data_IF_828306715280
#
_entry.id   IF_828306715280
#
_cell.length_a   1.000
_cell.length_b   1.000
_cell.length_c   1.000
_cell.angle_alpha   90.00
_cell.angle_beta   90.00
_cell.angle_gamma   90.00
#
_symmetry.space_group_name_H-M   'P 1'
#
loop_
_entity.id
_entity.type
_entity.pdbx_description
1 polymer ?
#
# COMPACT_ATOMS: atom_id res chain seq x y z
N UNK A 1 -1.28 -4.65 -11.33
CA UNK A 1 -0.55 -4.45 -12.11
C UNK A 1 0.77 -4.82 -11.01
N UNK A 2 2.09 -5.17 -11.48
CA UNK A 2 2.77 -5.32 -10.43
C UNK A 2 3.79 -4.37 -10.08
N UNK A 3 4.55 -4.60 -8.97
CA UNK A 3 5.62 -3.36 -8.49
C UNK A 3 6.17 -2.92 -9.24
N UNK A 4 6.83 -3.07 -10.14
CA UNK A 4 7.91 -2.86 -11.00
C UNK A 4 7.34 -1.73 -12.35
N UNK A 5 5.80 -2.04 -12.40
CA UNK A 5 5.07 -1.53 -13.00
C UNK A 5 4.15 -0.11 -12.70
N UNK A 6 3.94 -0.53 -11.09
CA UNK A 6 3.71 1.10 -10.49
C UNK A 6 4.67 1.82 -10.28
N UNK A 7 6.39 1.61 -9.59
CA UNK A 7 7.23 2.36 -9.76
C UNK A 7 7.46 2.81 -11.56
N UNK A 8 7.35 2.35 -11.95
CA UNK A 8 6.90 2.81 -13.84
C UNK A 8 6.73 4.02 -14.08
N UNK A 9 5.18 3.67 -13.48
CA UNK A 9 4.42 4.38 -13.84
C UNK A 9 4.11 5.79 -12.97
N UNK A 10 4.85 5.59 -12.26
CA UNK A 10 4.99 6.53 -11.13
C UNK A 10 6.08 7.82 -11.38
N UNK A 11 7.34 7.00 -11.80
CA UNK A 11 8.01 7.75 -12.31
C UNK A 11 7.87 8.57 -14.49
N UNK A 12 6.89 7.75 -14.80
CA UNK A 12 6.83 8.74 -16.16
C UNK A 12 5.92 9.80 -15.85
N UNK A 13 4.72 9.67 -14.84
CA UNK A 13 3.68 10.48 -14.42
C UNK A 13 3.93 12.13 -13.80
N UNK A 14 5.11 11.19 -12.49
CA UNK A 14 5.81 12.21 -11.81
C UNK A 14 7.06 12.28 -11.46
N UNK A 15 7.66 13.02 -12.85
CA UNK A 15 9.73 12.55 -12.62
C UNK A 15 10.08 13.65 -10.97
N UNK A 16 9.30 14.59 -10.99
CA UNK A 16 9.66 15.70 -9.77
C UNK A 16 9.01 14.61 -8.56
N UNK A 17 8.50 13.43 -8.32
CA UNK A 17 8.69 12.44 -6.75
C UNK A 17 10.06 11.86 -6.76
N UNK A 18 10.71 12.02 -5.86
CA UNK A 18 12.06 11.97 -5.18
C UNK A 18 11.82 10.31 -4.89
N UNK A 19 11.00 10.26 -3.76
CA UNK A 19 10.42 8.72 -3.14
C UNK A 19 9.03 9.05 -2.75
N UNK A 20 8.57 7.18 -2.92
CA UNK A 20 7.46 6.86 -2.44
C UNK A 20 7.05 5.74 -1.95
N UNK A 21 7.09 5.93 -0.61
CA UNK A 21 6.70 4.13 0.00
C UNK A 21 5.73 3.37 -0.66
N UNK A 22 6.51 2.38 -0.96
CA UNK A 22 5.43 1.45 -1.65
C UNK A 22 5.76 -0.35 -1.17
N UNK A 23 4.84 -0.78 -0.97
CA UNK A 23 4.62 -2.28 -0.47
C UNK A 23 4.45 -3.48 -1.87
N UNK A 24 6.14 -3.59 -2.26
CA UNK A 24 5.84 -4.66 -3.81
C UNK A 24 4.79 -6.39 -3.45
N UNK A 25 4.91 -6.50 -2.13
CA UNK A 25 3.98 -7.91 -1.81
C UNK A 25 2.59 -7.77 -2.12
N UNK A 26 2.45 -6.09 -2.17
CA UNK A 26 0.47 -5.82 -1.97
C UNK A 26 0.48 -5.03 -3.10
N UNK A 27 1.49 -5.41 -4.29
CA UNK A 27 1.30 -4.50 -5.22
C UNK A 27 0.14 -4.94 -6.03
N UNK A 28 -0.95 -5.94 -6.26
CA UNK A 28 -1.92 -6.19 -6.05
C UNK A 28 -3.46 -5.36 -6.15
N UNK A 29 -2.74 -4.86 -4.74
CA UNK A 29 -3.88 -3.83 -3.84
C UNK A 29 -3.67 -2.13 -3.89
N UNK A 30 -2.42 -2.23 -4.94
CA UNK A 30 -2.25 -0.46 -4.87
C UNK A 30 -3.99 0.20 -5.72
N UNK A 31 -3.84 1.44 -5.09
CA UNK A 31 -4.94 1.68 -5.97
C UNK A 31 -4.69 3.45 -6.83
N UNK A 32 -3.18 3.92 -6.45
CA UNK A 32 -2.17 4.78 -6.77
C UNK A 32 -2.36 5.94 -5.83
N UNK A 33 -2.41 7.52 -6.31
CA UNK A 33 -1.32 7.76 -5.22
C UNK A 33 -2.57 9.27 -4.33
N UNK A 34 -2.29 9.86 -3.19
CA UNK A 34 -3.26 10.46 -2.62
C UNK A 34 -1.99 11.68 -2.59
N UNK A 35 -2.66 13.09 -2.86
CA UNK A 35 -1.88 13.78 -2.17
C UNK A 35 -2.64 15.08 -1.65
N UNK A 36 -2.29 15.66 -0.72
CA UNK A 36 -3.09 16.29 0.20
C UNK A 36 -2.33 16.96 1.53
N UNK A 37 -0.90 16.91 1.17
CA UNK A 37 0.00 16.63 2.73
C UNK A 37 1.02 17.00 1.77
N UNK A 38 2.45 17.27 2.72
CA UNK A 38 3.71 17.55 1.71
C UNK A 38 4.88 16.96 1.40
N UNK A 39 3.83 15.57 1.40
CA UNK A 39 4.23 14.42 0.13
C UNK A 39 3.32 13.43 -0.11
N UNK A 40 3.62 12.95 -1.03
CA UNK A 40 2.35 12.17 -1.91
C UNK A 40 2.56 10.74 -1.20
N UNK A 41 1.38 9.92 -0.98
CA UNK A 41 1.29 8.60 -0.24
C UNK A 41 0.76 7.81 -0.85
N UNK A 42 1.38 6.31 -0.91
CA UNK A 42 0.45 5.38 -1.91
C UNK A 42 -0.57 5.03 -1.28
N UNK A 43 -1.76 4.87 -2.00
CA UNK A 43 -2.80 3.70 -1.31
C UNK A 43 -3.14 2.23 -1.67
N UNK A 44 -3.12 2.03 -1.08
CA UNK A 44 -3.45 0.00 -1.10
C UNK A 44 -5.06 -0.09 -0.15
N UNK A 45 -5.59 -0.69 -0.86
CA UNK A 45 -6.81 -0.99 -1.04
C UNK A 45 -7.30 -2.60 0.07
N UNK A 46 -7.52 -2.02 1.34
CA UNK A 46 -7.63 -3.17 2.54
C UNK A 46 -8.57 -4.55 2.30
N UNK A 47 -9.17 -4.50 1.77
CA UNK A 47 -10.41 -5.66 1.21
C UNK A 47 -9.04 -6.89 0.54
N UNK A 48 -8.52 -5.67 -0.73
CA UNK A 48 -7.89 -6.65 -1.51
C UNK A 48 -6.42 -6.88 -1.09
N UNK A 49 -5.97 -6.79 0.19
CA UNK A 49 -4.39 -6.99 1.33
C UNK A 49 -4.73 -8.39 1.41
N UNK A 50 -6.31 -7.72 2.60
CA UNK A 50 -6.82 -9.33 3.06
C UNK A 50 -6.62 -10.33 2.19
N UNK A 51 -7.65 -10.20 0.74
CA UNK A 51 -7.27 -11.27 -0.26
C UNK A 51 -5.98 -11.71 -0.52
N UNK A 52 -4.79 -11.27 -0.39
CA UNK A 52 -4.01 -11.48 -0.72
C UNK A 52 -3.40 -12.28 -0.13
N UNK A 53 -3.67 -12.34 1.41
CA UNK A 53 -3.16 -12.76 2.75
C UNK A 53 -3.70 -14.45 2.91
N UNK A 54 -5.27 -14.07 2.56
CA UNK A 54 -6.52 -15.58 2.40
C UNK A 54 -6.06 -16.01 0.95
N UNK A 55 -5.35 -15.56 0.26
CA UNK A 55 -4.58 -16.26 -0.76
C UNK A 55 -3.66 -17.09 -0.88
N UNK A 56 -2.78 -16.31 -0.27
CA UNK A 56 -1.25 -17.45 0.42
C UNK A 56 -1.68 -18.30 1.34
N UNK A 57 -2.65 -18.13 1.79
CA UNK A 57 -3.16 -19.43 3.01
C UNK A 57 -4.30 -18.75 4.28
N UNK A 58 -3.93 -17.90 4.91
CA UNK A 58 -3.79 -17.39 6.05
C UNK A 58 -5.54 -17.29 5.82
N UNK A 59 -6.52 -17.83 7.23
CA UNK A 59 -8.38 -17.04 7.59
C UNK A 59 -8.06 -16.00 7.14
N UNK A 60 -9.36 -15.06 7.45
CA UNK A 60 -9.88 -14.25 7.18
C UNK A 60 -9.11 -13.37 8.63
N UNK A 61 -9.54 -13.95 9.92
CA UNK A 61 -9.15 -13.21 11.00
C UNK A 61 -7.47 -13.38 11.25
N UNK A 62 -6.66 -14.16 10.85
CA UNK A 62 -5.10 -14.42 10.78
C UNK A 62 -4.66 -13.10 9.88
N UNK A 63 -5.94 -12.85 8.69
CA UNK A 63 -4.88 -11.68 7.48
C UNK A 63 -5.59 -10.47 7.99
N UNK A 64 -6.33 -10.17 8.71
CA UNK A 64 -6.20 -8.90 9.29
C UNK A 64 -5.85 -8.42 10.38
N UNK A 65 -5.15 -9.59 11.33
CA UNK A 65 -4.36 -9.53 12.36
C UNK A 65 -2.82 -9.30 11.71
N UNK A 66 -2.66 -9.99 10.74
CA UNK A 66 -1.18 -9.85 10.02
C UNK A 66 -1.15 -8.46 9.28
N UNK A 67 -2.35 -7.63 8.63
CA UNK A 67 -2.82 -6.35 8.41
C UNK A 67 -2.04 -5.37 9.52
N UNK A 68 -2.59 -5.81 10.68
CA UNK A 68 -2.33 -4.43 11.99
C UNK A 68 -1.20 -4.65 12.06
N UNK A 69 -0.57 -5.89 12.47
CA UNK A 69 0.73 -5.63 13.00
C UNK A 69 1.99 -5.77 11.87
N UNK A 70 1.79 -5.70 10.62
CA UNK A 70 2.66 -5.75 9.61
C UNK A 70 2.57 -4.25 8.59
N UNK A 71 1.72 -4.49 7.00
CA UNK A 71 1.06 -3.03 7.08
C UNK A 71 1.07 -1.80 7.48
N UNK A 72 0.05 -2.12 8.72
CA UNK A 72 -0.19 -1.03 9.49
C UNK A 72 0.99 -0.34 9.87
N UNK A 73 1.47 -1.23 10.65
CA UNK A 73 2.41 -0.55 11.63
C UNK A 73 3.52 0.34 11.13
N UNK A 74 3.88 -0.29 10.48
CA UNK A 74 4.84 0.13 9.33
C UNK A 74 4.51 1.41 8.62
N UNK A 75 3.72 1.82 7.87
CA UNK A 75 2.42 2.88 7.58
C UNK A 75 2.41 3.75 8.83
N UNK A 76 2.19 3.56 9.99
CA UNK A 76 2.18 4.66 10.97
C UNK A 76 3.84 4.88 11.36
N UNK A 77 4.57 4.14 11.66
CA UNK A 77 6.05 4.26 11.30
C UNK A 77 6.67 5.51 10.67
N UNK A 78 6.01 5.35 9.17
CA UNK A 78 6.67 6.24 8.30
C UNK A 78 5.82 7.90 8.40
N UNK A 79 4.80 7.80 9.37
CA UNK A 79 3.86 8.97 9.02
C UNK A 79 3.61 9.54 8.01
N UNK A 80 4.04 10.75 7.83
CA UNK A 80 2.98 11.41 6.70
C UNK A 80 3.43 11.32 5.47
N UNK A 81 4.64 10.46 5.62
CA UNK A 81 5.36 9.52 3.92
C UNK A 81 4.19 8.09 3.47
N UNK A 82 4.33 7.66 5.05
CA UNK A 82 3.36 6.24 4.88
C UNK A 82 2.36 5.95 3.86
N UNK A 83 2.14 4.99 3.48
CA UNK A 83 0.92 4.34 2.44
C UNK A 83 -0.20 5.01 3.47
N UNK A 84 -1.14 4.86 2.93
CA UNK A 84 -3.02 5.04 3.28
C UNK A 84 -3.77 3.45 2.90
N UNK A 85 -4.53 3.69 3.49
CA UNK A 85 -5.28 2.47 3.34
C UNK A 85 -7.00 2.39 3.23
N UNK A 86 -7.54 2.25 2.00
CA UNK A 86 -8.63 2.58 1.54
C UNK A 86 -9.83 1.08 1.95
N UNK A 87 -10.73 1.35 2.38
CA UNK A 87 -11.93 0.80 2.46
C UNK A 87 -11.55 -0.23 3.63
N UNK A 88 -10.93 0.16 4.88
CA UNK A 88 -11.16 -0.12 6.03
C UNK A 88 -11.64 -0.15 7.31
N UNK A 89 -12.39 -1.42 7.38
CA UNK A 89 -13.44 -1.50 7.97
C UNK A 89 -14.83 -0.25 8.17
#
# INVERSE_FOLDING_TARGET
>A
MNHDEIVKDINERYPEIEEVILYPDLAEAYSGLAWGGSYPRALYDFDKIIKIYMKGGMDEMEAIEFFEYNPMRDAQYHGEKGPMFLNMY
#
